data_IF_678908088267
#
_entry.id   IF_678908088267
#
_cell.length_a   1.000
_cell.length_b   1.000
_cell.length_c   1.000
_cell.angle_alpha   90.00
_cell.angle_beta   90.00
_cell.angle_gamma   90.00
#
_symmetry.space_group_name_H-M   'P 1'
#
loop_
_entity.id
_entity.type
_entity.pdbx_description
1 polymer ?
#
# COMPACT_ATOMS: atom_id res chain seq x y z
N UNK A 1 -7.29 4.09 -10.24
CA UNK A 1 -8.41 3.41 -9.55
C UNK A 1 -8.73 3.98 -8.33
N UNK A 2 -10.15 3.67 -7.36
CA UNK A 2 -10.33 4.48 -6.31
C UNK A 2 -9.78 3.28 -5.60
N UNK A 3 -9.96 4.34 -4.19
CA UNK A 3 -9.44 3.78 -2.93
C UNK A 3 -9.76 2.37 -2.57
N UNK A 4 -11.30 2.44 -2.22
CA UNK A 4 -12.07 1.49 -2.37
C UNK A 4 -12.47 0.23 -3.27
N UNK A 5 -12.35 0.33 -4.55
CA UNK A 5 -11.71 -0.36 -5.69
C UNK A 5 -10.81 -1.32 -5.12
N UNK A 6 -9.31 -0.38 -4.94
CA UNK A 6 -8.15 -1.09 -4.83
C UNK A 6 -8.58 -2.08 -3.62
N UNK A 7 -8.85 -1.80 -2.30
CA UNK A 7 -9.50 -2.34 -1.27
C UNK A 7 -10.21 -3.33 -1.68
N UNK A 8 -10.86 -3.53 -2.13
CA UNK A 8 -11.94 -4.63 -2.65
C UNK A 8 -11.23 -6.02 -3.18
N UNK A 9 -10.36 -5.30 -4.55
CA UNK A 9 -9.76 -6.27 -5.25
C UNK A 9 -8.47 -7.14 -4.63
N UNK A 10 -7.82 -6.24 -3.05
CA UNK A 10 -7.03 -7.58 -2.64
C UNK A 10 -7.97 -8.00 -1.60
N UNK A 11 -8.95 -7.79 -0.76
CA UNK A 11 -9.63 -8.87 -0.53
C UNK A 11 -10.18 -9.95 -0.96
N UNK A 12 -10.16 -9.32 -2.56
CA UNK A 12 -11.00 -10.85 -3.40
C UNK A 12 -10.03 -11.79 -3.62
N UNK A 13 -8.49 -11.52 -3.98
CA UNK A 13 -7.27 -11.75 -4.25
C UNK A 13 -7.07 -12.61 -2.92
N UNK A 14 -7.72 -12.35 -1.58
CA UNK A 14 -7.22 -13.18 -0.76
C UNK A 14 -6.20 -12.19 0.49
N UNK A 15 -5.83 -11.02 -0.06
CA UNK A 15 -5.35 -10.19 0.26
C UNK A 15 -6.01 -9.38 1.62
N UNK A 16 -4.77 -8.78 2.54
CA UNK A 16 -5.25 -8.31 3.86
C UNK A 16 -4.83 -6.88 3.58
N UNK A 17 -5.97 -6.02 3.75
CA UNK A 17 -5.93 -4.05 4.01
C UNK A 17 -5.74 -3.59 5.13
N UNK A 18 -4.86 -3.04 5.53
CA UNK A 18 -4.79 -2.70 7.35
C UNK A 18 -4.93 -0.92 7.20
N UNK A 19 -5.74 -0.44 8.21
CA UNK A 19 -5.70 0.51 7.90
C UNK A 19 -4.65 1.19 8.85
N UNK A 20 -3.50 1.08 9.58
CA UNK A 20 -2.57 1.19 10.08
C UNK A 20 -1.47 0.94 9.76
N UNK A 21 -0.57 1.22 9.71
CA UNK A 21 1.32 0.86 9.08
C UNK A 21 1.96 0.57 10.42
N UNK A 22 2.18 -1.12 10.28
CA UNK A 22 2.91 -2.02 11.62
C UNK A 22 4.04 -2.61 10.85
N UNK A 23 4.47 -3.13 11.52
CA UNK A 23 6.41 -3.29 11.05
C UNK A 23 5.54 -4.75 10.09
N UNK A 24 4.69 -5.46 10.51
CA UNK A 24 4.03 -6.73 9.98
C UNK A 24 3.85 -5.94 8.53
N UNK A 25 3.30 -4.41 7.88
CA UNK A 25 3.38 -4.45 6.97
C UNK A 25 3.65 -4.96 5.34
N UNK A 26 3.22 -5.37 4.87
CA UNK A 26 4.33 -5.73 3.47
C UNK A 26 4.22 -4.32 2.44
N UNK A 27 3.16 -3.46 1.95
CA UNK A 27 3.38 -2.71 1.26
C UNK A 27 2.68 -1.45 1.18
N UNK A 28 3.03 -0.56 0.94
CA UNK A 28 2.25 0.57 1.20
C UNK A 28 2.47 1.21 -0.51
N UNK A 29 0.89 1.05 -1.27
CA UNK A 29 0.38 1.84 -2.63
C UNK A 29 0.67 3.01 -2.29
N UNK A 30 1.44 3.84 -2.75
CA UNK A 30 1.57 4.81 -2.69
C UNK A 30 1.75 5.81 -4.30
N UNK A 31 0.93 7.19 -4.88
CA UNK A 31 1.51 7.21 -6.04
C UNK A 31 2.85 8.41 -5.85
N UNK A 32 2.52 8.96 -4.30
CA UNK A 32 3.51 9.77 -3.53
C UNK A 32 5.23 9.45 -3.53
N UNK A 33 5.94 9.73 -4.09
CA UNK A 33 7.13 9.47 -4.00
C UNK A 33 7.77 9.93 -3.15
N UNK A 34 7.89 11.31 -2.74
CA UNK A 34 8.08 12.58 -2.35
C UNK A 34 7.62 12.76 -0.93
N UNK A 35 6.57 11.85 -0.15
CA UNK A 35 5.41 12.49 0.48
C UNK A 35 5.56 12.48 1.56
N UNK A 36 5.84 13.55 2.32
CA UNK A 36 6.34 14.38 3.92
C UNK A 36 4.77 13.54 4.67
N UNK A 37 4.15 12.91 4.59
CA UNK A 37 2.63 12.82 5.04
C UNK A 37 3.43 11.62 6.32
N UNK A 38 2.59 11.41 7.14
CA UNK A 38 2.26 11.19 8.46
C UNK A 38 2.87 9.57 8.48
N UNK A 39 1.98 9.13 7.50
CA UNK A 39 1.94 7.70 7.01
C UNK A 39 3.41 7.60 6.29
N UNK A 40 3.70 8.08 4.95
CA UNK A 40 4.99 7.81 4.70
C UNK A 40 5.74 7.51 5.32
N UNK A 41 6.15 8.32 6.36
CA UNK A 41 7.02 8.73 6.95
C UNK A 41 6.99 7.76 7.88
N UNK A 42 6.07 7.11 8.83
CA UNK A 42 6.00 5.83 9.52
C UNK A 42 6.50 4.79 8.74
N UNK A 43 5.81 4.41 6.98
CA UNK A 43 6.11 3.48 6.60
C UNK A 43 7.62 3.22 6.25
N UNK A 44 8.32 4.68 6.00
CA UNK A 44 10.26 4.52 5.81
C UNK A 44 10.52 4.49 6.68
N UNK A 45 10.28 4.72 8.37
CA UNK A 45 10.94 4.03 9.02
C UNK A 45 10.84 2.50 9.99
N UNK A 46 9.65 1.92 9.18
CA UNK A 46 9.34 0.84 9.52
C UNK A 46 10.16 -0.42 8.72
N UNK A 47 10.85 0.34 6.97
CA UNK A 47 11.60 -0.21 5.88
C UNK A 47 9.91 -1.00 5.25
N UNK A 48 8.77 -0.30 5.29
CA UNK A 48 8.09 -1.37 4.64
C UNK A 48 8.18 -0.70 3.37
N UNK A 49 8.16 -1.74 2.25
CA UNK A 49 8.08 -1.69 0.88
C UNK A 49 7.15 -0.89 0.23
N UNK A 50 7.23 0.39 -0.42
CA UNK A 50 6.57 1.22 -1.37
C UNK A 50 6.07 0.80 -2.95
N UNK A 51 5.14 0.43 -3.08
CA UNK A 51 4.65 0.00 -4.39
C UNK A 51 3.58 1.55 -4.76
N UNK A 52 3.85 1.61 -6.29
CA UNK A 52 3.22 2.64 -7.49
C UNK A 52 1.84 1.60 -7.53
N UNK A 53 0.85 2.52 -8.63
CA UNK A 53 -0.05 1.93 -8.71
C UNK A 53 -0.40 0.80 -9.74
N UNK A 54 0.87 1.09 -10.78
CA UNK A 54 1.32 0.00 -11.77
C UNK A 54 1.93 -1.30 -11.44
N UNK A 55 2.86 -1.15 -10.56
CA UNK A 55 3.07 -2.55 -9.89
C UNK A 55 2.43 -3.38 -9.26
N UNK A 56 1.34 -2.26 -8.20
CA UNK A 56 0.13 -3.10 -7.50
C UNK A 56 -0.83 -3.73 -8.53
N UNK A 57 -1.06 -3.01 -9.41
CA UNK A 57 -1.93 -3.63 -10.70
C UNK A 57 -1.29 -5.09 -11.18
N UNK A 58 0.10 -4.93 -11.27
CA UNK A 58 1.14 -6.64 -11.89
C UNK A 58 0.65 -7.25 -10.71
N UNK A 59 0.70 -7.07 -9.72
CA UNK A 59 0.32 -8.27 -8.54
C UNK A 59 -1.09 -8.77 -8.39
N UNK A 60 -1.78 -8.23 -9.34
CA UNK A 60 -3.13 -8.71 -9.05
C UNK A 60 -3.88 -9.24 -9.97
N UNK A 61 -2.86 -9.60 -11.33
CA UNK A 61 -3.26 -10.42 -11.97
C UNK A 61 -3.07 -12.25 -11.45
#
# INVERSE_FOLDING_TARGET
MDKEEAKRKVIEKGGIVREEISPDLWYLVTNDSQGETKNFNKARKLRVTFIDEIEFLKMLK
#
